data_IF_790326613555
#
_entry.id   IF_790326613555
#
_cell.length_a   1.000
_cell.length_b   1.000
_cell.length_c   1.000
_cell.angle_alpha   90.00
_cell.angle_beta   90.00
_cell.angle_gamma   90.00
#
_symmetry.space_group_name_H-M   'P 1'
#
loop_
_entity.id
_entity.type
_entity.pdbx_description
1 polymer ?
#
# COMPACT_ATOMS: atom_id res chain seq x y z
N UNK A 1 -0.47 36.97 -15.51
CA UNK A 1 -1.35 35.37 -16.02
C UNK A 1 -0.50 34.55 -15.60
N UNK A 2 0.81 34.77 -14.70
CA UNK A 2 1.41 33.73 -13.89
C UNK A 2 0.87 32.81 -12.89
N UNK A 3 0.25 33.26 -12.00
CA UNK A 3 -0.66 32.87 -10.70
C UNK A 3 -1.69 31.72 -11.76
N UNK A 4 -2.39 31.95 -12.38
CA UNK A 4 -3.26 31.35 -13.08
C UNK A 4 -2.34 29.64 -14.17
N UNK A 5 -1.35 30.00 -14.07
CA UNK A 5 -0.70 28.92 -15.01
C UNK A 5 -0.27 28.32 -14.30
N UNK A 6 0.45 28.62 -12.48
CA UNK A 6 0.78 27.87 -11.38
C UNK A 6 -0.54 27.13 -10.71
N UNK A 7 -1.49 27.18 -11.12
CA UNK A 7 -2.39 26.73 -10.61
C UNK A 7 -3.17 25.27 -11.40
N UNK A 8 -3.39 26.13 -12.74
CA UNK A 8 -3.32 25.01 -13.35
C UNK A 8 -2.62 23.87 -13.95
N UNK A 9 -0.92 24.31 -13.13
CA UNK A 9 -0.06 23.06 -13.02
C UNK A 9 0.07 22.28 -12.17
N UNK A 10 -0.88 22.78 -10.83
CA UNK A 10 -0.72 21.91 -9.37
C UNK A 10 -1.16 21.30 -8.88
N UNK A 11 -2.16 20.90 -9.24
CA UNK A 11 -3.53 20.07 -8.91
C UNK A 11 -4.46 19.32 -9.55
N UNK A 12 -3.96 19.29 -10.57
CA UNK A 12 -4.05 17.90 -11.33
C UNK A 12 -2.91 16.45 -10.57
N UNK A 13 -3.33 16.12 -9.44
CA UNK A 13 -3.33 14.83 -9.01
C UNK A 13 -3.65 14.16 -10.86
N UNK A 14 -3.15 13.51 -11.01
CA UNK A 14 -3.99 13.26 -12.69
C UNK A 14 -4.64 11.45 -11.50
N UNK A 15 -5.81 11.60 -11.61
CA UNK A 15 -6.88 10.99 -10.68
C UNK A 15 -7.04 9.55 -11.66
N UNK A 16 -5.45 9.02 -11.05
CA UNK A 16 -5.21 7.86 -11.63
C UNK A 16 -6.02 7.11 -10.32
N UNK A 17 -7.06 6.36 -11.04
CA UNK A 17 -7.77 5.57 -10.41
C UNK A 17 -7.34 4.14 -10.14
N UNK A 18 -5.82 4.22 -9.80
CA UNK A 18 -5.02 2.59 -9.88
C UNK A 18 -5.28 2.15 -9.21
N UNK A 19 -5.72 2.82 -7.59
CA UNK A 19 -6.24 2.02 -6.20
C UNK A 19 -7.76 1.71 -6.55
N UNK A 20 -8.72 1.51 -7.94
CA UNK A 20 -9.93 0.81 -7.80
C UNK A 20 -9.28 -0.51 -8.39
N UNK A 21 -7.92 -0.64 -8.32
CA UNK A 21 -7.80 -2.64 -8.93
C UNK A 21 -7.80 -3.38 -7.58
N UNK A 22 -7.78 -2.34 -6.74
CA UNK A 22 -8.03 -3.13 -5.24
C UNK A 22 -9.42 -3.28 -4.81
N UNK A 23 -10.59 -2.75 -5.34
CA UNK A 23 -11.74 -3.16 -5.52
C UNK A 23 -12.19 -4.78 -5.30
N UNK A 24 -11.52 -5.79 -5.82
CA UNK A 24 -11.31 -7.07 -5.91
C UNK A 24 -11.06 -7.63 -4.67
N UNK A 25 -10.26 -6.85 -3.71
CA UNK A 25 -9.82 -7.33 -2.44
C UNK A 25 -10.76 -7.01 -1.15
N UNK A 26 -12.32 -6.19 -1.64
CA UNK A 26 -13.39 -5.86 -0.72
C UNK A 26 -13.54 -7.57 -0.40
N UNK A 27 -14.06 -7.30 0.99
CA UNK A 27 -14.31 -8.55 1.80
C UNK A 27 -16.00 -8.53 2.02
N UNK A 28 -16.29 -7.32 2.02
CA UNK A 28 -17.97 -7.33 1.78
C UNK A 28 -18.14 -6.83 0.54
N UNK A 29 -19.43 -7.27 0.19
CA UNK A 29 -20.56 -6.84 -1.47
C UNK A 29 -20.81 -5.44 -1.07
N UNK A 30 -21.33 -5.11 -0.29
CA UNK A 30 -21.55 -3.47 0.28
C UNK A 30 -20.16 -2.75 -0.17
N UNK A 31 -19.14 -3.65 0.76
CA UNK A 31 -17.83 -2.11 0.30
C UNK A 31 -17.13 -2.49 -1.09
N UNK A 32 -17.19 -3.29 -1.39
CA UNK A 32 -16.74 -3.75 -3.10
C UNK A 32 -17.77 -3.02 -4.07
N UNK A 33 -19.31 -2.58 -4.16
CA UNK A 33 -20.16 -1.75 -4.61
C UNK A 33 -19.89 -0.31 -4.34
N UNK A 34 -19.70 -0.06 -3.03
CA UNK A 34 -18.97 1.31 -2.46
C UNK A 34 -17.67 1.92 -2.86
N UNK A 35 -16.84 0.97 -3.15
CA UNK A 35 -15.29 1.45 -3.63
C UNK A 35 -15.49 1.83 -4.91
N UNK A 36 -15.87 0.53 -6.27
CA UNK A 36 -16.79 1.12 -7.41
C UNK A 36 -17.30 1.88 -8.06
N UNK A 37 -17.73 2.51 -6.55
CA UNK A 37 -18.84 3.78 -6.91
C UNK A 37 -18.04 4.64 -6.97
N UNK A 38 -17.25 5.03 -5.61
CA UNK A 38 -15.87 5.89 -5.27
C UNK A 38 -15.69 6.47 -5.93
N UNK A 39 -15.43 7.68 -5.69
CA UNK A 39 -14.41 8.94 -6.98
C UNK A 39 -13.30 8.95 -6.34
N UNK A 40 -13.13 9.19 -5.44
CA UNK A 40 -11.88 9.42 -4.51
C UNK A 40 -11.69 8.24 -3.72
N UNK A 41 -10.60 7.52 -3.82
CA UNK A 41 -10.07 6.63 -2.42
C UNK A 41 -10.24 7.21 -1.08
N UNK A 42 -10.70 8.39 -0.84
CA UNK A 42 -10.54 9.68 0.33
C UNK A 42 -12.53 8.89 1.06
N UNK A 43 -13.23 8.31 0.12
CA UNK A 43 -14.47 7.96 0.21
C UNK A 43 -14.79 6.98 0.73
N UNK A 44 -13.67 6.41 0.15
CA UNK A 44 -13.86 4.58 0.42
C UNK A 44 -14.68 4.23 2.55
N UNK A 45 -13.90 5.57 3.39
CA UNK A 45 -14.26 5.41 4.13
C UNK A 45 -16.12 5.41 4.82
N UNK A 46 -16.91 6.10 3.75
CA UNK A 46 -17.65 6.03 4.08
C UNK A 46 -19.03 4.57 3.56
N UNK A 47 -18.46 4.17 2.75
CA UNK A 47 -18.68 2.91 2.37
C UNK A 47 -18.18 1.47 3.35
N UNK A 48 -16.92 1.47 3.66
CA UNK A 48 -15.90 0.37 3.81
C UNK A 48 -15.52 0.63 5.31
N UNK A 49 -15.72 0.00 6.13
CA UNK A 49 -15.04 -0.12 7.44
C UNK A 49 -13.48 -0.57 7.70
N UNK A 50 -12.54 0.49 8.01
CA UNK A 50 -11.11 -0.49 7.76
C UNK A 50 -10.94 -1.67 7.93
N UNK A 51 -11.49 -1.56 10.05
CA UNK A 51 -11.09 -2.94 10.31
C UNK A 51 -11.78 -4.14 9.58
N UNK A 52 -12.60 -4.21 8.95
CA UNK A 52 -13.73 -4.67 8.36
C UNK A 52 -12.90 -5.00 6.87
N UNK A 53 -11.96 -4.45 6.35
CA UNK A 53 -11.95 -4.25 4.86
C UNK A 53 -10.09 -3.88 4.72
N UNK A 54 -9.38 -4.50 5.72
CA UNK A 54 -8.00 -4.41 6.17
C UNK A 54 -7.18 -4.45 4.49
N UNK A 55 -7.72 -5.79 3.91
CA UNK A 55 -6.67 -5.92 2.43
C UNK A 55 -7.36 -4.64 1.70
N UNK A 56 -8.74 -4.42 1.21
CA UNK A 56 -8.82 -3.11 0.41
C UNK A 56 -7.86 -1.99 0.99
N UNK A 57 -7.96 -2.00 1.95
CA UNK A 57 -7.27 -0.60 2.83
C UNK A 57 -5.33 -0.23 2.11
N UNK A 58 -4.85 -1.42 2.80
CA UNK A 58 -3.90 -1.67 2.15
C UNK A 58 -3.67 -1.66 1.12
N UNK A 59 -4.29 -2.22 -0.02
CA UNK A 59 -3.71 -2.36 -1.10
C UNK A 59 -3.87 -0.90 -1.79
N UNK A 60 -5.21 -0.21 -1.21
CA UNK A 60 -4.84 1.80 -1.97
C UNK A 60 -4.31 2.42 -1.86
N UNK A 61 -3.66 2.09 -0.06
CA UNK A 61 -2.31 2.85 0.74
C UNK A 61 -0.70 2.92 -0.30
N UNK A 62 -1.04 1.43 -0.47
CA UNK A 62 0.39 0.79 -1.16
C UNK A 62 0.42 1.50 -2.96
N UNK A 63 -0.93 1.46 -3.28
CA UNK A 63 -1.09 1.80 -4.66
C UNK A 63 -0.69 3.49 -4.61
N UNK A 64 -1.30 3.90 -3.87
CA UNK A 64 -0.95 5.56 -3.44
C UNK A 64 0.51 5.89 -3.76
N UNK A 65 0.75 5.22 -2.65
CA UNK A 65 2.31 5.86 -2.15
C UNK A 65 3.33 5.35 -3.30
N UNK A 66 3.13 4.34 -4.38
CA UNK A 66 3.88 3.65 -5.43
C UNK A 66 3.07 4.87 -6.53
N UNK A 67 2.21 5.68 -6.73
CA UNK A 67 1.58 6.77 -7.65
C UNK A 67 2.60 7.45 -7.03
N UNK A 68 2.45 8.49 -6.05
CA UNK A 68 3.44 9.39 -5.55
C UNK A 68 4.80 9.12 -6.05
N UNK A 69 5.46 7.86 -6.05
CA UNK A 69 6.39 8.05 -6.64
C UNK A 69 6.71 7.59 -8.28
N UNK A 70 5.52 7.04 -9.05
CA UNK A 70 5.37 7.49 -10.40
C UNK A 70 5.60 9.31 -10.49
N UNK A 71 4.92 10.48 -9.72
CA UNK A 71 4.91 11.80 -9.68
C UNK A 71 6.31 12.16 -10.46
N UNK A 72 7.16 11.42 -9.11
CA UNK A 72 9.06 11.43 -10.11
C UNK A 72 9.51 11.39 -11.00
N UNK A 73 8.69 10.69 -11.81
CA UNK A 73 9.36 10.71 -13.27
C UNK A 73 9.35 12.11 -14.08
N UNK A 74 10.73 12.18 -14.30
CA UNK A 74 11.20 13.17 -15.62
C UNK A 74 10.58 13.33 -17.03
N UNK A 75 10.08 11.93 -17.13
CA UNK A 75 9.60 11.86 -18.82
C UNK A 75 8.71 11.01 -18.73
N UNK A 76 7.56 11.47 -19.79
CA UNK A 76 6.23 11.01 -19.99
C UNK A 76 6.40 9.12 -20.09
N UNK A 77 7.13 8.95 -20.49
CA UNK A 77 7.47 7.34 -20.85
C UNK A 77 7.60 6.94 -19.67
N UNK A 78 8.72 7.10 -18.65
CA UNK A 78 8.68 6.18 -17.47
C UNK A 78 7.14 6.77 -16.52
N UNK A 79 6.70 7.95 -16.25
CA UNK A 79 5.44 7.94 -15.65
C UNK A 79 4.61 6.95 -16.35
N UNK A 80 4.14 7.02 -17.78
CA UNK A 80 3.55 5.95 -18.22
C UNK A 80 3.64 4.42 -18.09
N UNK A 81 5.08 4.30 -17.85
CA UNK A 81 5.95 2.60 -17.52
C UNK A 81 5.29 2.64 -16.04
N UNK A 82 5.88 3.85 -15.16
CA UNK A 82 5.93 3.37 -13.63
C UNK A 82 3.86 2.85 -13.15
N UNK A 83 3.56 3.95 -13.63
CA UNK A 83 2.01 3.80 -13.59
C UNK A 83 1.68 1.93 -14.31
N UNK A 84 1.53 1.39 -15.36
CA UNK A 84 1.52 0.41 -15.23
C UNK A 84 1.80 -0.35 -14.66
N UNK A 85 3.50 -0.22 -14.15
CA UNK A 85 3.98 -1.54 -12.78
C UNK A 85 2.98 -1.16 -11.74
N UNK A 86 2.67 0.09 -11.06
CA UNK A 86 1.52 0.09 -10.28
C UNK A 86 0.38 -0.43 -10.59
N UNK A 87 -0.30 -0.29 -11.34
CA UNK A 87 -1.75 -1.02 -11.90
C UNK A 87 -1.38 -3.19 -11.93
N UNK A 88 -0.87 -3.23 -12.19
CA UNK A 88 -0.23 -4.66 -12.70
C UNK A 88 1.52 -5.12 -12.59
N UNK A 89 1.87 -5.33 -11.57
CA UNK A 89 3.48 -5.45 -11.31
C UNK A 89 3.84 -6.64 -11.97
N UNK A 90 2.70 -7.74 -12.02
CA UNK A 90 2.95 -8.71 -12.41
C UNK A 90 3.10 -9.15 -14.61
N UNK A 91 2.73 -7.76 -14.76
CA UNK A 91 2.40 -7.54 -16.37
C UNK A 91 4.04 -6.81 -16.68
N UNK A 92 4.54 -5.91 -15.84
CA UNK A 92 5.92 -5.31 -16.24
C UNK A 92 7.11 -5.85 -15.60
N UNK A 93 8.36 -6.20 -16.05
CA UNK A 93 9.12 -6.59 -15.21
C UNK A 93 9.80 -5.61 -14.45
N UNK A 94 10.53 -5.53 -13.53
CA UNK A 94 11.17 -4.79 -12.50
C UNK A 94 12.13 -3.80 -13.65
N UNK A 95 13.21 -5.20 -14.25
CA UNK A 95 14.04 -4.97 -14.82
C UNK A 95 13.67 -3.91 -16.56
N UNK A 96 12.24 -4.11 -16.72
CA UNK A 96 12.13 -2.85 -17.49
C UNK A 96 11.91 -1.85 -17.23
N UNK A 97 11.17 -1.67 -16.11
CA UNK A 97 10.70 -0.62 -15.14
C UNK A 97 11.87 0.55 -15.13
N UNK A 98 13.55 -0.23 -14.78
CA UNK A 98 14.37 -0.13 -14.37
C UNK A 98 14.81 0.50 -15.62
N UNK A 99 14.84 -0.07 -16.64
CA UNK A 99 15.86 0.54 -18.13
C UNK A 99 14.79 1.41 -18.41
N UNK A 100 13.77 1.78 -18.05
CA UNK A 100 12.59 2.50 -18.83
C UNK A 100 12.67 4.04 -17.69
N UNK A 101 12.79 4.40 -16.56
CA UNK A 101 12.67 5.16 -15.12
C UNK A 101 14.32 5.48 -14.94
N UNK A 102 14.29 6.26 -14.29
CA UNK A 102 15.48 7.18 -13.61
C UNK A 102 15.61 6.84 -12.12
N UNK A 103 16.74 6.38 -11.78
CA UNK A 103 17.55 6.89 -10.03
C UNK A 103 15.96 7.18 -9.17
N UNK A 104 15.44 8.42 -9.52
CA UNK A 104 14.68 8.54 -8.50
C UNK A 104 13.24 7.39 -8.03
N UNK A 105 12.65 7.53 -9.19
CA UNK A 105 11.67 6.66 -9.14
C UNK A 105 12.00 5.87 -8.65
N UNK A 106 13.24 4.71 -9.20
CA UNK A 106 13.72 3.36 -8.81
C UNK A 106 13.81 3.49 -7.55
N UNK A 107 14.28 4.25 -6.84
CA UNK A 107 14.96 4.21 -5.21
C UNK A 107 13.40 4.78 -4.70
N UNK A 108 12.48 5.57 -4.88
CA UNK A 108 11.43 5.87 -4.13
C UNK A 108 10.67 4.18 -4.33
N UNK A 109 10.81 3.81 -5.18
CA UNK A 109 9.59 2.66 -5.07
C UNK A 109 10.23 0.86 -4.43
N UNK A 110 11.62 1.25 -4.44
CA UNK A 110 12.84 0.32 -3.84
C UNK A 110 12.50 0.63 -2.24
N UNK A 111 12.13 1.46 -1.50
CA UNK A 111 12.18 1.76 -0.58
C UNK A 111 10.66 1.33 0.17
N UNK A 112 9.51 1.46 -0.71
CA UNK A 112 8.16 0.86 0.16
C UNK A 112 8.58 -0.41 -0.12
N UNK A 113 8.11 -0.79 0.95
CA UNK A 113 8.16 -2.46 1.27
C UNK A 113 6.84 -2.90 0.71
N UNK A 114 7.18 -4.31 0.38
CA UNK A 114 6.04 -4.90 -0.42
C UNK A 114 5.01 -5.43 1.27
N UNK A 115 3.85 -5.22 1.58
CA UNK A 115 3.32 -5.49 2.57
C UNK A 115 2.16 -6.93 1.93
N UNK A 116 2.96 -7.99 2.17
CA UNK A 116 2.15 -9.28 1.48
C UNK A 116 1.16 -10.18 2.90
N UNK A 117 -0.01 -9.90 3.06
CA UNK A 117 -0.94 -11.04 3.37
C UNK A 117 -0.33 -12.15 3.99
N UNK A 118 0.04 -12.59 5.58
CA UNK A 118 0.37 -14.04 5.29
C UNK A 118 -1.07 -14.65 5.30
N UNK A 119 -1.13 -15.83 4.25
CA UNK A 119 -2.37 -16.57 3.77
C UNK A 119 -2.44 -17.73 4.87
N UNK A 120 -1.48 -17.62 5.89
CA UNK A 120 -1.79 -18.82 7.10
C UNK A 120 -0.88 -18.42 8.13
N UNK A 121 -1.43 -17.16 8.93
CA UNK A 121 -0.97 -16.87 9.80
C UNK A 121 -0.16 -17.63 11.10
N UNK A 122 -1.42 -18.96 11.14
CA UNK A 122 -0.61 -19.52 12.40
C UNK A 122 0.43 -20.49 11.98
N UNK A 123 0.86 -20.78 10.69
CA UNK A 123 2.19 -20.99 10.49
C UNK A 123 3.56 -20.61 10.80
N UNK A 124 3.06 -19.30 11.06
CA UNK A 124 4.51 -18.34 11.13
C UNK A 124 3.90 -18.15 12.93
N UNK A 125 3.42 -18.41 13.46
CA UNK A 125 3.43 -18.39 15.29
C UNK A 125 4.65 -18.58 16.14
N UNK A 126 5.05 -19.97 15.27
CA UNK A 126 6.55 -20.55 15.56
C UNK A 126 7.70 -19.44 15.88
N UNK A 127 7.69 -18.17 15.18
CA UNK A 127 8.36 -17.74 14.98
C UNK A 127 8.44 -16.59 15.97
N UNK A 128 7.32 -16.12 16.44
CA UNK A 128 7.37 -15.38 18.08
C UNK A 128 8.15 -15.87 18.64
N UNK A 129 8.39 -17.12 19.19
CA UNK A 129 9.45 -17.53 20.06
C UNK A 129 10.98 -17.37 19.75
N UNK A 130 11.05 -16.07 18.83
CA UNK A 130 12.72 -15.54 18.60
C UNK A 130 12.82 -14.65 19.14
N UNK A 131 11.99 -14.24 19.45
CA UNK A 131 11.92 -12.53 19.85
C UNK A 131 12.80 -12.59 21.47
N UNK A 132 13.23 -12.18 21.77
CA UNK A 132 13.84 -12.14 23.62
C UNK A 132 13.60 -11.09 24.58
N UNK A 133 12.19 -10.21 23.56
CA UNK A 133 11.67 -9.75 24.63
C UNK A 133 9.76 -9.74 24.68
N UNK A 134 8.79 -10.23 25.92
CA UNK A 134 8.41 -10.60 26.28
C UNK A 134 7.35 -10.25 26.22
N UNK A 135 7.32 -9.20 25.98
CA UNK A 135 5.85 -7.69 25.53
C UNK A 135 5.87 -7.85 23.86
N UNK A 136 6.79 -8.49 23.10
CA UNK A 136 6.67 -8.51 21.64
C UNK A 136 6.28 -10.33 21.25
N UNK A 137 6.70 -11.05 22.15
CA UNK A 137 6.40 -12.33 22.24
C UNK A 137 4.56 -12.80 22.43
N UNK A 138 4.07 -11.66 23.46
CA UNK A 138 2.95 -11.50 23.23
C UNK A 138 1.70 -11.03 22.64
N UNK A 139 2.61 -9.88 22.42
CA UNK A 139 1.58 -9.16 21.29
C UNK A 139 1.82 -9.76 19.75
N UNK A 140 2.87 -10.71 19.50
CA UNK A 140 3.01 -11.48 18.24
C UNK A 140 1.81 -13.01 17.97
N UNK A 141 2.06 -13.19 19.69
CA UNK A 141 0.73 -14.45 19.64
C UNK A 141 -0.06 -14.01 19.99
N UNK A 142 -0.68 -12.56 20.27
CA UNK A 142 -2.24 -12.07 20.45
C UNK A 142 -2.88 -11.77 19.38
N UNK A 143 -1.91 -11.20 18.34
CA UNK A 143 -2.37 -10.80 17.10
C UNK A 143 -2.74 -12.27 16.33
N UNK A 144 -4.31 -12.43 16.45
CA UNK A 144 -4.69 -13.71 15.84
C UNK A 144 -5.21 -13.30 14.56
N UNK A 145 -5.22 -12.19 14.52
CA UNK A 145 -5.70 -11.11 13.26
C UNK A 145 -4.29 -11.40 12.50
N UNK A 146 -4.27 -11.73 10.92
CA UNK A 146 -3.45 -11.56 9.93
C UNK A 146 -2.32 -10.66 10.04
N UNK A 147 -1.25 -12.02 10.43
CA UNK A 147 0.13 -11.30 10.35
C UNK A 147 0.77 -10.56 9.13
N UNK A 148 1.17 -9.73 8.75
CA UNK A 148 1.72 -9.25 7.99
C UNK A 148 3.00 -9.24 8.11
N UNK A 149 3.60 -9.95 6.89
CA UNK A 149 4.88 -10.30 6.61
C UNK A 149 5.80 -9.36 6.17
N UNK A 150 7.13 -9.09 6.41
CA UNK A 150 7.86 -7.73 6.05
C UNK A 150 8.55 -8.70 4.96
N UNK A 151 8.62 -9.03 3.72
CA UNK A 151 10.04 -9.77 2.45
C UNK A 151 10.95 -9.06 2.52
N UNK A 152 11.62 -8.49 3.21
CA UNK A 152 13.45 -9.26 2.46
C UNK A 152 13.96 -10.12 2.66
N UNK A 153 14.76 -10.79 1.74
CA UNK A 153 15.31 -11.98 1.71
C UNK A 153 16.01 -12.35 2.83
N UNK A 154 14.96 -13.60 3.37
CA UNK A 154 15.24 -14.44 4.88
C UNK A 154 15.75 -13.06 6.09
N UNK A 155 14.35 -12.25 6.70
CA UNK A 155 13.42 -12.27 7.60
C UNK A 155 12.60 -11.64 8.15
N UNK A 156 11.33 -12.35 8.76
CA UNK A 156 10.57 -11.47 9.03
C UNK A 156 10.20 -10.73 10.04
N UNK A 157 10.16 -9.42 9.77
CA UNK A 157 10.10 -8.63 11.01
C UNK A 157 8.80 -7.80 11.21
N UNK A 158 7.85 -8.44 12.11
CA UNK A 158 6.47 -8.03 12.58
C UNK A 158 6.35 -6.61 12.63
N UNK A 159 5.24 -6.06 11.14
CA UNK A 159 5.23 -4.67 11.40
C UNK A 159 4.65 -3.90 12.92
N UNK A 160 5.15 -3.02 13.30
CA UNK A 160 4.45 -2.08 14.26
C UNK A 160 3.19 -2.04 14.28
N UNK A 161 2.33 -2.31 15.09
CA UNK A 161 0.55 -2.40 14.86
C UNK A 161 0.73 -0.81 16.06
N UNK A 162 0.25 0.25 15.57
CA UNK A 162 -0.28 1.74 16.07
C UNK A 162 -1.40 1.57 17.27
N UNK A 163 -0.68 1.13 18.51
CA UNK A 163 -1.70 0.78 19.12
C UNK A 163 -1.08 1.92 20.45
N UNK A 164 -1.50 3.10 20.46
CA UNK A 164 -1.48 3.90 21.94
C UNK A 164 -1.73 5.40 21.47
N UNK A 165 -3.29 5.79 21.07
CA UNK A 165 -3.56 6.67 21.77
C UNK A 165 -3.64 6.53 23.36
N UNK A 166 -3.01 6.86 23.67
CA UNK A 166 -3.56 7.07 25.64
C UNK A 166 -4.27 8.30 25.30
N UNK A 167 -5.42 8.26 26.15
CA UNK A 167 -6.37 9.23 26.72
C UNK A 167 -6.01 8.74 28.40
N UNK A 168 -5.69 9.73 28.44
CA UNK A 168 -5.55 10.39 29.87
C UNK A 168 -6.32 10.47 30.42
N UNK A 169 -6.85 9.59 31.67
CA UNK A 169 -7.59 10.26 33.29
C UNK A 169 -8.03 9.37 34.27
#
# INVERSE_FOLDING_TARGET
QFWKCINETQTKAVDSKTWKSCCNHAATDSCHSGCELAEAASELVEHCRQSDEMYLFDCVEIKQEREECCGLARKPECHNMCRRWVMSPMQVSKSLLANTCNSPVINCLSTLIPRVPLRQPHKYLHCCEHSNVPSCKDACRSSNTVLWGRERGNFIVPGRIDGTTTTQS
#
